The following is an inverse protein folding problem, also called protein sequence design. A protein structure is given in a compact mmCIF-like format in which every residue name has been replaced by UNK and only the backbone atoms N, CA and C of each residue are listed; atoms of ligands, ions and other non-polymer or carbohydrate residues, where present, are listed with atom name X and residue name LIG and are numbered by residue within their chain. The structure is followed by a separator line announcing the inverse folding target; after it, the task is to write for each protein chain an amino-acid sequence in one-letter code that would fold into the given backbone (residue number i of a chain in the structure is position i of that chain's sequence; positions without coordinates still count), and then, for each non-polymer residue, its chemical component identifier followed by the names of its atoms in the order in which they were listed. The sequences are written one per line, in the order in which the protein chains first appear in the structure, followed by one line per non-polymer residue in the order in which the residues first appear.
data_IF_282687161595
#
_entry.id   IF_282687161595
#
_cell.length_a   1.000
_cell.length_b   1.000
_cell.length_c   1.000
_cell.angle_alpha   90.00
_cell.angle_beta   90.00
_cell.angle_gamma   90.00
#
_symmetry.space_group_name_H-M   'P 1'
#
loop_
_entity.id
_entity.type
_entity.pdbx_description
1 polymer ?
#
# COMPACT_ATOMS: atom_id res chain seq x y z
N UNK A 1 -8.96 -0.46 11.27
CA UNK A 1 -10.29 0.19 11.89
C UNK A 1 -10.13 0.97 13.43
N UNK A 2 -10.88 1.99 13.60
CA UNK A 2 -11.19 2.13 15.10
C UNK A 2 -12.51 2.48 15.29
N UNK A 3 -12.61 3.06 16.41
CA UNK A 3 -14.13 3.37 17.20
C UNK A 3 -14.08 4.47 17.58
N UNK A 4 -14.57 5.24 17.36
CA UNK A 4 -14.93 6.60 17.39
C UNK A 4 -16.45 7.08 17.96
N UNK A 5 -16.83 8.12 19.04
CA UNK A 5 -18.33 8.80 19.09
C UNK A 5 -18.77 9.26 17.22
N UNK A 6 -19.92 9.24 17.29
CA UNK A 6 -20.67 9.57 15.90
C UNK A 6 -20.41 11.06 15.23
N UNK A 7 -19.61 11.85 16.10
CA UNK A 7 -19.45 13.20 15.53
C UNK A 7 -18.34 13.50 15.00
N UNK A 8 -17.49 12.31 15.18
CA UNK A 8 -15.78 12.28 15.06
C UNK A 8 -15.48 11.41 14.09
N UNK A 9 -16.89 10.59 13.69
CA UNK A 9 -16.85 9.62 12.07
C UNK A 9 -15.99 10.37 10.76
N UNK A 10 -16.49 10.97 10.61
CA UNK A 10 -16.24 11.58 9.12
C UNK A 10 -14.68 12.05 9.61
N UNK A 11 -14.53 12.58 10.60
CA UNK A 11 -12.93 13.36 10.72
C UNK A 11 -11.69 12.07 11.01
N UNK A 12 -12.05 11.35 11.59
CA UNK A 12 -11.58 10.20 11.93
C UNK A 12 -10.81 9.77 10.33
N UNK A 13 -12.38 8.83 9.64
CA UNK A 13 -11.89 8.58 7.96
C UNK A 13 -11.54 9.27 7.20
N UNK A 14 -11.63 10.21 7.29
CA UNK A 14 -10.71 10.81 6.49
C UNK A 14 -9.47 11.37 6.63
N UNK A 15 -9.10 11.23 7.83
CA UNK A 15 -7.63 10.97 8.22
C UNK A 15 -7.50 10.28 7.94
N UNK A 16 -7.58 8.93 8.31
CA UNK A 16 -7.55 7.62 7.40
C UNK A 16 -6.83 7.51 6.21
N UNK A 17 -8.45 8.13 5.11
CA UNK A 17 -8.30 8.17 3.80
C UNK A 17 -7.12 9.11 3.35
N UNK A 18 -6.59 9.79 4.06
CA UNK A 18 -5.55 10.81 3.77
C UNK A 18 -4.44 10.43 3.76
N UNK A 19 -4.17 9.61 4.56
CA UNK A 19 -2.96 8.34 4.91
C UNK A 19 -2.52 7.38 4.02
N UNK A 20 -3.36 6.68 3.59
CA UNK A 20 -4.10 6.34 2.19
C UNK A 20 -3.48 6.77 1.38
N UNK A 21 -3.74 7.81 0.81
CA UNK A 21 -3.83 8.67 -0.22
C UNK A 21 -2.65 8.94 -0.74
N UNK A 22 -1.72 9.09 0.51
CA UNK A 22 -0.39 10.17 0.48
C UNK A 22 0.78 8.83 0.40
N UNK A 23 -0.30 7.76 0.04
CA UNK A 23 1.04 6.60 -0.31
C UNK A 23 0.69 6.66 -1.82
N UNK A 24 1.30 5.36 -2.66
CA UNK A 24 1.54 4.94 -3.88
C UNK A 24 0.57 4.47 -4.42
N UNK A 25 -0.60 4.83 -5.55
CA UNK A 25 -1.54 4.18 -5.59
C UNK A 25 -1.83 2.93 -6.19
N UNK A 26 -0.68 3.05 -7.34
CA UNK A 26 -0.43 1.21 -7.46
C UNK A 26 -0.09 0.23 -6.79
N UNK A 27 0.50 0.54 -5.44
CA UNK A 27 1.40 -0.33 -4.53
C UNK A 27 0.07 -0.43 -2.98
N UNK A 28 -0.78 0.78 -3.34
CA UNK A 28 -1.84 0.84 -2.16
C UNK A 28 -2.74 -0.62 -3.31
N UNK A 29 -3.11 -0.65 -4.41
CA UNK A 29 -3.66 -1.20 -5.00
C UNK A 29 -3.76 -2.98 -5.14
N UNK A 30 -2.15 -3.01 -5.61
CA UNK A 30 -1.70 -4.50 -6.00
C UNK A 30 -1.34 -4.83 -4.31
N UNK A 31 -1.47 -4.57 -3.34
CA UNK A 31 -1.31 -5.20 -1.88
C UNK A 31 -2.68 -5.34 -1.08
N UNK A 32 -3.57 -4.04 -1.46
CA UNK A 32 -4.95 -4.77 -1.15
C UNK A 32 -5.15 -6.22 -2.05
N UNK A 33 -5.03 -6.10 -3.20
CA UNK A 33 -5.64 -6.83 -4.24
C UNK A 33 -5.21 -8.56 -3.42
N UNK A 34 -3.28 -8.67 -3.05
CA UNK A 34 -2.77 -9.81 -2.50
C UNK A 34 -3.35 -10.04 -1.84
N UNK A 35 -3.59 -9.19 -0.61
CA UNK A 35 -4.28 -9.72 0.54
C UNK A 35 -5.68 -10.63 0.50
N UNK A 36 -6.42 -10.04 -0.55
CA UNK A 36 -7.90 -10.50 -0.17
C UNK A 36 -7.21 -12.18 -1.17
N UNK A 37 -6.51 -12.33 -1.72
CA UNK A 37 -6.04 -13.27 -3.06
C UNK A 37 -5.52 -14.75 -1.58
N UNK A 38 -4.56 -13.70 -1.29
CA UNK A 38 -3.50 -14.95 -0.15
C UNK A 38 -4.07 -15.46 1.07
N UNK A 39 -5.48 -14.75 1.68
CA UNK A 39 -6.18 -15.49 2.83
C UNK A 39 -6.81 -16.71 2.65
N UNK A 40 -7.19 -16.81 1.62
CA UNK A 40 -7.88 -17.79 1.26
C UNK A 40 -6.63 -19.11 1.22
N UNK A 41 -5.43 -18.73 0.83
CA UNK A 41 -4.43 -20.22 0.58
C UNK A 41 -3.92 -21.00 1.77
N UNK A 42 -3.67 -22.51 1.54
CA UNK A 42 -2.46 -22.73 2.50
C UNK A 42 -1.52 -21.27 2.68
N UNK A 43 -0.53 -21.76 4.35
CA UNK A 43 0.38 -20.72 4.25
C UNK A 43 1.54 -20.57 3.61
N UNK A 44 2.23 -22.03 3.45
CA UNK A 44 3.13 -22.09 2.40
C UNK A 44 3.44 -21.30 0.85
N UNK A 45 2.11 -21.46 0.19
CA UNK A 45 1.20 -20.95 -1.00
C UNK A 45 1.26 -19.39 -0.74
N UNK A 46 0.62 -19.12 0.35
CA UNK A 46 0.55 -17.32 0.80
C UNK A 46 1.88 -16.42 0.70
N UNK A 47 2.96 -17.47 1.19
CA UNK A 47 4.16 -17.01 1.09
C UNK A 47 4.74 -17.06 -0.22
N UNK A 48 4.91 -17.62 -1.18
CA UNK A 48 4.89 -17.64 -2.20
C UNK A 48 4.58 -16.93 -3.08
N UNK A 49 3.36 -17.00 -3.15
CA UNK A 49 2.61 -15.54 -3.55
C UNK A 49 3.02 -14.15 -3.21
N UNK A 50 2.91 -13.78 -1.97
CA UNK A 50 3.12 -12.92 -1.44
C UNK A 50 4.71 -12.46 -1.88
N UNK A 51 5.29 -13.58 -1.86
CA UNK A 51 7.05 -13.29 -2.60
C UNK A 51 6.62 -12.57 -4.00
N UNK A 52 6.41 -13.47 -4.72
CA UNK A 52 6.39 -13.10 -6.18
C UNK A 52 4.88 -11.35 -6.30
N UNK A 53 4.14 -11.31 -5.98
CA UNK A 53 3.69 -10.00 -5.97
C UNK A 53 4.44 -8.80 -5.46
N UNK A 54 5.51 -9.22 -4.35
CA UNK A 54 6.74 -8.20 -4.01
C UNK A 54 7.60 -7.79 -4.85
N UNK A 55 7.89 -8.78 -5.24
CA UNK A 55 8.87 -8.95 -6.70
C UNK A 55 8.78 -8.11 -7.72
N UNK A 56 7.23 -8.45 -8.15
CA UNK A 56 6.82 -7.70 -9.57
C UNK A 56 6.64 -6.49 -8.75
N UNK A 57 6.20 -6.36 -7.82
CA UNK A 57 6.31 -4.58 -7.03
C UNK A 57 7.19 -4.04 -7.26
N UNK A 58 8.31 -4.48 -7.18
CA UNK A 58 9.64 -3.51 -7.41
C UNK A 58 10.11 -3.32 -8.55
N UNK A 59 9.29 -3.85 -10.17
CA UNK A 59 9.69 -3.20 -11.14
C UNK A 59 8.25 -1.69 -11.19
N UNK A 60 7.45 -1.57 -10.23
CA UNK A 60 6.78 -0.40 -10.39
C UNK A 60 7.15 0.94 -10.38
N UNK A 61 6.81 1.99 -11.47
CA UNK A 61 7.62 3.49 -11.61
C UNK A 61 7.80 3.96 -10.13
N UNK A 62 6.24 3.90 -9.33
CA UNK A 62 6.23 4.71 -8.09
C UNK A 62 6.79 3.93 -7.05
N UNK A 63 7.31 2.93 -6.88
CA UNK A 63 7.85 1.60 -5.91
C UNK A 63 9.45 2.25 -6.19
N UNK A 64 9.99 2.12 -7.75
CA UNK A 64 11.70 2.48 -7.43
C UNK A 64 11.80 4.21 -7.21
N UNK A 65 10.85 5.06 -7.66
CA UNK A 65 10.83 6.44 -7.41
C UNK A 65 10.84 6.58 -5.70
N UNK A 66 9.63 5.93 -5.32
CA UNK A 66 9.97 5.51 -3.80
C UNK A 66 11.03 5.06 -3.30
N UNK A 67 11.38 3.97 -3.41
CA UNK A 67 12.85 3.36 -2.92
C UNK A 67 13.83 4.67 -2.88
N UNK A 68 14.14 4.99 -4.21
CA UNK A 68 15.49 5.89 -4.79
C UNK A 68 15.26 7.32 -3.74
N UNK A 69 14.00 7.79 -3.31
CA UNK A 69 13.54 9.04 -2.63
C UNK A 69 14.24 8.58 -1.25
N UNK A 70 13.72 7.21 -0.77
CA UNK A 70 14.03 7.48 0.87
C UNK A 70 15.61 6.75 1.13
N UNK A 71 16.17 6.28 0.26
CA UNK A 71 17.43 5.82 0.02
C UNK A 71 18.17 7.12 0.11
N UNK A 72 18.04 8.12 -0.98
CA UNK A 72 18.82 9.36 -0.95
C UNK A 72 18.42 10.33 0.64
N UNK A 73 17.06 10.34 1.50
CA UNK A 73 16.46 10.98 2.25
C UNK A 73 15.85 12.14 1.74
N UNK A 74 15.63 12.19 -0.06
CA UNK A 74 14.81 13.12 -0.29
C UNK A 74 13.26 12.87 0.42
N UNK A 75 12.57 14.15 -0.42
CA UNK A 75 10.78 14.01 0.06
C UNK A 75 10.11 12.83 -0.80
N UNK A 76 9.27 12.32 -0.67
CA UNK A 76 8.41 11.25 -1.45
C UNK A 76 8.29 11.89 -3.03
N UNK A 77 8.10 11.05 -4.26
CA UNK A 77 7.89 11.12 -5.25
C UNK A 77 6.71 12.06 -5.62
N UNK A 78 6.18 12.66 -6.19
CA UNK A 78 4.44 12.94 -6.78
C UNK A 78 4.09 11.30 -7.46
N UNK A 79 3.28 10.85 -6.55
CA UNK A 79 2.85 9.41 -7.19
C UNK A 79 2.38 9.91 -8.82
N UNK A 80 2.81 8.60 -9.50
CA UNK A 80 1.97 8.41 -10.75
C UNK A 80 0.53 7.18 -10.81
N UNK A 81 0.94 6.62 -10.26
CA UNK A 81 0.39 4.96 -9.72
C UNK A 81 0.53 4.43 -10.77
N UNK A 82 2.02 4.08 -11.42
CA UNK A 82 2.63 3.39 -12.52
C UNK A 82 3.55 2.95 -11.64
#
# INVERSE_FOLDING_TARGET
NRVVPLAEVERTSMEMARIIADKSPAAVKIGKRAFYEQIEMPLDEAYAFAGRIMAENMMAKDTVAGIDAFTRKDSMPEWTGE
#
